data_IF_993374957275
#
_entry.id   IF_993374957275
#
_cell.length_a   1.000
_cell.length_b   1.000
_cell.length_c   1.000
_cell.angle_alpha   90.00
_cell.angle_beta   90.00
_cell.angle_gamma   90.00
#
_symmetry.space_group_name_H-M   'P 1'
#
loop_
_entity.id
_entity.type
_entity.pdbx_description
1 polymer ?
#
# COMPACT_ATOMS: atom_id res chain seq x y z
N UNK A 1 7.35 -4.39 -47.27
CA UNK A 1 8.74 -4.57 -46.56
C UNK A 1 8.58 -3.47 -45.18
N UNK A 2 8.83 -2.01 -45.49
CA UNK A 2 9.05 -1.11 -44.29
C UNK A 2 7.53 -1.35 -43.28
N UNK A 3 6.75 -1.55 -43.78
CA UNK A 3 6.12 -1.93 -42.78
C UNK A 3 5.74 -2.69 -41.98
N UNK A 4 6.35 -3.59 -42.74
CA UNK A 4 6.38 -4.87 -41.48
C UNK A 4 7.33 -4.82 -40.14
N UNK A 5 8.21 -4.17 -40.49
CA UNK A 5 9.45 -3.20 -39.16
C UNK A 5 8.86 -2.50 -38.41
N UNK A 6 7.89 -1.59 -38.92
CA UNK A 6 7.13 -1.08 -38.05
C UNK A 6 5.84 -1.49 -36.79
N UNK A 7 5.68 -2.78 -37.67
CA UNK A 7 4.67 -3.45 -37.14
C UNK A 7 5.25 -4.41 -35.36
N UNK A 8 6.73 -4.25 -36.29
CA UNK A 8 7.03 -5.29 -35.10
C UNK A 8 7.91 -4.40 -33.98
N UNK A 9 7.43 -2.74 -34.15
CA UNK A 9 8.09 -2.12 -32.92
C UNK A 9 7.04 -2.14 -32.04
N UNK A 10 5.66 -2.46 -32.65
CA UNK A 10 4.79 -1.80 -31.79
C UNK A 10 4.29 -3.03 -31.25
N UNK A 11 4.75 -4.16 -31.30
CA UNK A 11 4.36 -5.29 -30.88
C UNK A 11 5.29 -5.26 -29.40
N UNK A 12 6.54 -5.17 -29.92
CA UNK A 12 7.75 -5.02 -28.69
C UNK A 12 7.29 -4.07 -27.28
N UNK A 13 6.28 -2.80 -27.67
CA UNK A 13 5.34 -1.61 -26.85
C UNK A 13 4.65 -2.44 -25.41
N UNK A 14 3.96 -3.58 -26.84
CA UNK A 14 2.91 -4.18 -25.83
C UNK A 14 3.51 -5.01 -24.72
N UNK A 15 4.57 -5.74 -25.00
CA UNK A 15 5.50 -6.59 -24.24
C UNK A 15 5.68 -6.03 -23.23
N UNK A 16 6.01 -5.29 -23.19
CA UNK A 16 6.63 -4.49 -21.59
C UNK A 16 5.36 -4.10 -21.12
N UNK A 17 4.41 -3.67 -21.27
CA UNK A 17 3.07 -3.15 -20.80
C UNK A 17 2.76 -4.39 -19.48
N UNK A 18 3.10 -5.70 -19.65
CA UNK A 18 2.26 -6.71 -19.27
C UNK A 18 3.47 -6.91 -18.25
N UNK A 19 5.23 -6.61 -18.02
CA UNK A 19 6.03 -6.68 -16.99
C UNK A 19 5.51 -6.40 -15.63
N UNK A 20 4.72 -5.03 -15.24
CA UNK A 20 4.60 -4.94 -13.64
C UNK A 20 3.52 -5.48 -13.26
N UNK A 21 3.14 -6.21 -14.30
CA UNK A 21 1.65 -6.54 -13.46
C UNK A 21 1.93 -8.15 -12.62
N UNK A 22 3.05 -8.81 -13.24
CA UNK A 22 4.45 -9.43 -12.86
C UNK A 22 4.45 -9.43 -11.07
N UNK A 23 4.69 -8.17 -10.58
CA UNK A 23 5.34 -7.89 -9.30
C UNK A 23 4.17 -7.32 -8.75
N UNK A 24 3.01 -7.49 -8.61
CA UNK A 24 1.66 -7.33 -7.79
C UNK A 24 1.42 -7.92 -6.76
N UNK A 25 2.08 -8.92 -6.73
CA UNK A 25 1.67 -10.10 -5.57
C UNK A 25 2.97 -9.95 -4.44
N UNK A 26 3.80 -9.03 -4.36
CA UNK A 26 4.72 -8.77 -3.30
C UNK A 26 4.53 -7.26 -2.64
N UNK A 27 4.84 -7.29 -1.40
CA UNK A 27 5.16 -5.77 -0.69
C UNK A 27 6.70 -5.50 -0.52
N UNK A 28 6.48 -4.44 -1.03
CA UNK A 28 7.96 -3.70 -1.17
C UNK A 28 7.62 -2.59 -0.56
N UNK A 29 8.26 -2.57 0.72
CA UNK A 29 7.99 -2.11 1.46
C UNK A 29 9.44 -1.39 2.17
N UNK A 30 10.13 -0.38 1.66
CA UNK A 30 11.55 0.00 1.86
C UNK A 30 11.39 1.19 2.48
N UNK A 31 11.46 1.46 4.00
CA UNK A 31 11.60 3.02 4.43
C UNK A 31 12.69 3.08 4.77
N UNK A 32 12.56 4.97 4.37
CA UNK A 32 13.73 5.35 4.57
C UNK A 32 14.57 5.90 5.87
N UNK A 33 15.66 6.65 6.27
CA UNK A 33 15.51 7.30 7.53
C UNK A 33 14.83 8.62 7.69
N UNK A 34 14.36 9.06 6.50
CA UNK A 34 13.41 10.24 6.58
C UNK A 34 12.16 10.12 6.14
N UNK A 35 11.52 8.88 6.59
CA UNK A 35 10.62 8.57 6.01
C UNK A 35 9.23 8.74 7.73
N UNK A 36 8.16 9.63 7.28
CA UNK A 36 7.55 9.91 8.20
C UNK A 36 6.23 8.90 8.18
N UNK A 37 5.92 8.97 9.40
CA UNK A 37 4.60 7.97 9.88
C UNK A 37 3.27 8.24 8.35
N UNK A 38 3.24 9.40 7.73
CA UNK A 38 2.40 9.44 6.89
C UNK A 38 2.72 8.89 5.65
N UNK A 39 4.14 9.22 5.16
CA UNK A 39 4.45 8.76 4.01
C UNK A 39 4.75 7.33 3.90
N UNK A 40 4.84 6.35 5.71
CA UNK A 40 4.52 4.95 5.27
C UNK A 40 3.02 4.43 5.22
N UNK A 41 2.31 5.39 5.92
CA UNK A 41 1.23 4.39 4.94
C UNK A 41 0.70 4.89 3.96
N UNK A 42 1.41 6.03 3.30
CA UNK A 42 0.96 6.17 2.16
C UNK A 42 1.14 4.79 0.97
N UNK A 43 2.81 4.59 1.15
CA UNK A 43 3.15 3.36 0.85
C UNK A 43 2.48 2.00 0.90
N UNK A 44 1.66 1.72 2.31
CA UNK A 44 1.04 1.03 2.56
C UNK A 44 -0.56 0.66 2.30
N UNK A 45 -1.09 1.46 1.60
CA UNK A 45 -2.13 1.74 0.95
C UNK A 45 -2.63 0.12 0.51
N UNK A 46 -3.97 -0.27 0.55
CA UNK A 46 -4.09 -1.50 0.26
C UNK A 46 -3.66 -2.65 1.05
N UNK A 47 -3.09 -2.62 1.86
CA UNK A 47 -2.24 -3.67 2.91
C UNK A 47 -2.77 -3.47 3.85
N UNK A 48 -2.89 -4.34 4.31
CA UNK A 48 -3.43 -4.72 5.40
C UNK A 48 -2.13 -4.65 6.76
N UNK A 49 -2.30 -3.68 7.84
CA UNK A 49 -1.54 -3.31 8.88
C UNK A 49 -2.12 -3.56 9.86
N UNK A 50 -0.97 -3.59 11.13
CA UNK A 50 -1.69 -3.08 12.18
C UNK A 50 -1.21 -2.08 13.32
N UNK A 51 -2.07 -1.21 13.19
CA UNK A 51 -1.30 0.11 14.07
C UNK A 51 -1.64 0.21 15.26
N UNK A 52 -0.52 0.51 16.53
CA UNK A 52 -0.78 0.48 17.16
C UNK A 52 -0.45 2.03 17.86
N UNK A 53 -2.05 2.29 19.00
CA UNK A 53 -1.92 3.89 18.84
C UNK A 53 -1.28 3.96 20.73
N UNK A 54 -1.18 5.24 20.81
CA UNK A 54 -0.50 6.16 21.93
C UNK A 54 -1.49 5.44 22.75
N UNK A 55 -2.70 5.09 23.36
CA UNK A 55 -3.82 4.80 23.95
C UNK A 55 -3.35 3.29 24.55
N UNK A 56 -2.46 2.74 23.91
CA UNK A 56 -2.21 1.47 23.46
C UNK A 56 -3.22 0.01 22.98
N UNK A 57 -4.40 1.31 22.26
CA UNK A 57 -5.23 0.09 21.58
C UNK A 57 -4.74 -0.09 20.25
N UNK A 58 -4.95 -1.44 19.64
CA UNK A 58 -4.31 -1.69 18.35
C UNK A 58 -5.41 -1.63 17.46
N UNK A 59 -5.16 -1.23 16.51
CA UNK A 59 -6.41 -1.13 15.11
C UNK A 59 -5.43 -2.32 13.78
N UNK A 60 -6.25 -3.33 13.69
CA UNK A 60 -5.92 -4.08 11.84
C UNK A 60 -6.75 -3.85 11.25
N UNK A 61 -6.43 -3.50 10.22
CA UNK A 61 -7.00 -3.74 8.59
C UNK A 61 -6.92 -2.71 7.60
N UNK A 62 -7.29 -2.89 6.74
CA UNK A 62 -6.50 -1.99 5.10
C UNK A 62 -6.10 -1.13 5.52
N UNK A 63 -5.43 -0.31 4.73
CA UNK A 63 -5.17 1.08 4.43
C UNK A 63 -5.95 1.51 3.21
N UNK A 64 -6.89 2.67 3.27
CA UNK A 64 -7.09 2.41 2.25
C UNK A 64 -7.33 4.00 1.58
N UNK A 65 -7.22 4.68 2.77
CA UNK A 65 -7.14 6.11 2.30
C UNK A 65 -6.26 6.95 3.12
N UNK A 66 -4.78 7.59 2.96
CA UNK A 66 -4.29 8.32 4.16
C UNK A 66 -4.25 9.99 3.22
N UNK A 67 -4.70 10.76 4.62
CA UNK A 67 -5.13 12.51 4.70
C UNK A 67 -4.02 12.35 5.05
N UNK A 68 -4.04 14.09 5.40
CA UNK A 68 -2.88 15.50 6.16
C UNK A 68 -2.61 14.70 7.30
N UNK A 69 -3.91 13.91 8.04
CA UNK A 69 -3.64 14.20 9.42
C UNK A 69 -4.85 12.87 9.53
N UNK A 70 -5.03 12.13 9.26
CA UNK A 70 -6.16 10.90 9.23
C UNK A 70 -5.62 9.86 8.37
N UNK A 71 -6.02 8.79 8.95
CA UNK A 71 -5.83 7.47 8.19
C UNK A 71 -6.88 6.67 8.07
N UNK A 72 -7.33 6.55 6.66
CA UNK A 72 -9.13 5.33 6.80
C UNK A 72 -8.49 4.49 6.49
N UNK A 73 -9.24 3.11 7.47
CA UNK A 73 -8.66 1.61 7.77
C UNK A 73 -10.41 1.31 7.53
N UNK A 74 -9.87 0.46 6.88
CA UNK A 74 -11.40 -0.34 5.89
C UNK A 74 -11.15 -1.69 6.59
N UNK A 75 -12.37 -2.54 6.52
CA UNK A 75 -11.96 -4.26 7.09
C UNK A 75 -11.32 -4.60 8.49
N UNK A 76 -11.78 -4.08 9.21
CA UNK A 76 -11.28 -4.19 10.54
C UNK A 76 -11.15 -5.52 10.94
N UNK A 77 -9.96 -6.08 11.77
CA UNK A 77 -10.03 -7.43 11.90
C UNK A 77 -11.09 -7.62 13.47
N UNK A 78 -12.30 -8.66 13.15
CA UNK A 78 -12.99 -8.70 14.63
C UNK A 78 -13.89 -7.88 14.29
N UNK A 79 -14.05 -6.95 13.45
CA UNK A 79 -15.30 -6.16 13.31
C UNK A 79 -15.52 -5.90 11.69
N UNK A 80 -16.07 -6.83 11.52
CA UNK A 80 -16.38 -7.51 10.11
C UNK A 80 -17.06 -5.86 9.27
N UNK A 81 -18.30 -5.30 9.72
CA UNK A 81 -18.99 -3.90 9.43
C UNK A 81 -18.25 -2.51 9.70
N UNK A 82 -17.04 -2.80 10.38
CA UNK A 82 -16.67 -1.15 10.78
C UNK A 82 -15.49 -0.91 9.89
N UNK A 83 -15.56 0.25 9.88
CA UNK A 83 -14.17 1.10 9.44
C UNK A 83 -13.46 2.02 10.38
N UNK A 84 -13.27 2.76 10.70
CA UNK A 84 -12.15 3.40 11.30
C UNK A 84 -11.14 4.73 10.77
N UNK A 85 -11.57 5.73 10.94
CA UNK A 85 -10.60 6.59 10.81
C UNK A 85 -9.71 7.49 12.35
N UNK A 86 -8.50 7.05 11.56
CA UNK A 86 -7.33 7.54 13.07
C UNK A 86 -6.36 8.23 13.36
N UNK A 87 -6.79 9.06 13.70
CA UNK A 87 -5.25 10.21 13.79
C UNK A 87 -4.00 9.67 13.30
N UNK A 88 -3.26 10.27 12.38
CA UNK A 88 -1.74 10.08 12.00
C UNK A 88 -1.24 10.33 13.57
N UNK A 89 -1.05 11.04 14.13
CA UNK A 89 -0.59 11.55 15.05
C UNK A 89 -0.47 10.88 16.66
N UNK A 90 -1.41 10.14 16.38
CA UNK A 90 -1.85 9.16 17.79
C UNK A 90 -1.33 7.78 17.34
N UNK A 91 -0.79 7.33 16.17
CA UNK A 91 -0.24 6.28 16.06
C UNK A 91 1.25 6.15 16.33
N UNK A 92 1.78 5.26 17.24
CA UNK A 92 3.02 5.38 17.65
C UNK A 92 4.03 4.05 17.22
N UNK A 93 3.05 3.00 16.00
CA UNK A 93 3.94 1.85 15.22
C UNK A 93 2.87 1.61 14.13
N UNK A 94 3.73 1.13 12.94
CA UNK A 94 2.85 -0.02 11.97
C UNK A 94 3.47 -0.77 11.98
N UNK A 95 2.44 -2.19 12.33
CA UNK A 95 3.25 -3.36 12.11
C UNK A 95 2.48 -4.24 10.86
N UNK A 96 3.40 -4.99 10.18
CA UNK A 96 3.13 -5.40 9.08
C UNK A 96 4.01 -6.47 8.66
N UNK A 97 3.22 -7.47 8.20
CA UNK A 97 3.75 -9.06 7.77
C UNK A 97 4.30 -9.06 6.37
N UNK A 98 5.26 -9.59 6.23
CA UNK A 98 6.17 -9.62 4.98
C UNK A 98 5.97 -11.07 4.93
N UNK A 99 5.78 -11.69 3.87
CA UNK A 99 6.22 -12.55 3.11
C UNK A 99 7.43 -12.82 2.25
N UNK A 100 7.73 -14.18 2.48
CA UNK A 100 9.20 -14.58 2.09
C UNK A 100 8.91 -15.14 1.16
#
# INVERSE_FOLDING_TARGET
MKILVNALLLIAGLAMLSAPVALAGELKFEPKASTTMREALVELTKERVTLSLQSGEQIEGIVTMVGNSVVYITKLSGKVYYDAVVSIDKINAITLRKQF
#
